data_IF_152422738375
#
_entry.id   IF_152422738375
#
_cell.length_a   1.000
_cell.length_b   1.000
_cell.length_c   1.000
_cell.angle_alpha   90.00
_cell.angle_beta   90.00
_cell.angle_gamma   90.00
#
_symmetry.space_group_name_H-M   'P 1'
#
loop_
_entity.id
_entity.type
_entity.pdbx_description
1 polymer ?
#
# COMPACT_ATOMS: atom_id res chain seq x y z
N UNK A 1 0.08 18.12 15.30
CA UNK A 1 -1.82 17.53 15.03
C UNK A 1 -2.74 17.00 15.74
N UNK A 2 -3.08 17.52 16.08
CA UNK A 2 -4.39 17.12 16.77
C UNK A 2 -4.87 15.81 16.84
N UNK A 3 -4.04 15.13 17.13
CA UNK A 3 -4.48 13.30 17.23
C UNK A 3 -5.78 13.30 18.11
N UNK A 4 -6.50 12.47 17.81
CA UNK A 4 -7.56 11.77 19.14
C UNK A 4 -7.22 10.18 19.46
N UNK A 5 -7.26 10.72 20.57
CA UNK A 5 -6.54 9.00 20.73
C UNK A 5 -7.89 8.14 21.33
N UNK A 6 -7.81 7.19 20.38
CA UNK A 6 -8.61 5.19 20.39
C UNK A 6 -7.77 4.49 21.16
N UNK A 7 -8.67 4.20 22.64
CA UNK A 7 -8.28 2.83 23.00
C UNK A 7 -8.92 1.53 22.78
N UNK A 8 -8.80 0.15 22.75
CA UNK A 8 -9.15 -0.49 22.63
C UNK A 8 -8.32 -2.11 22.98
N UNK A 9 -9.44 -2.62 23.34
CA UNK A 9 -8.90 -4.63 23.94
C UNK A 9 -8.25 -4.99 23.18
N UNK A 10 -7.28 -5.89 23.17
CA UNK A 10 -6.60 -7.18 22.10
C UNK A 10 -6.20 -8.19 23.41
N UNK A 11 -6.59 -9.34 22.64
CA UNK A 11 -5.88 -10.53 23.23
C UNK A 11 -3.83 -10.39 23.66
N UNK A 12 -3.38 -11.26 24.17
CA UNK A 12 -1.61 -10.79 24.37
C UNK A 12 -1.04 -11.61 23.27
N UNK A 13 -1.73 -12.18 22.17
CA UNK A 13 -0.78 -12.65 20.85
C UNK A 13 -0.65 -11.72 20.28
N UNK A 14 -1.97 -10.95 19.46
CA UNK A 14 -2.20 -9.61 19.53
C UNK A 14 -1.35 -8.64 19.35
N UNK A 15 -1.33 -8.36 20.53
CA UNK A 15 -0.14 -7.35 21.37
C UNK A 15 1.06 -7.41 21.04
N UNK A 16 1.26 -8.80 21.47
CA UNK A 16 2.99 -9.14 21.15
C UNK A 16 3.18 -8.96 20.19
N UNK A 17 2.42 -9.49 18.85
CA UNK A 17 2.26 -9.65 17.50
C UNK A 17 2.82 -8.13 16.82
N UNK A 18 1.85 -7.06 17.19
CA UNK A 18 2.50 -5.40 17.20
C UNK A 18 3.53 -4.99 17.73
N UNK A 19 3.89 -5.37 18.90
CA UNK A 19 5.04 -5.12 19.26
C UNK A 19 6.40 -5.81 18.63
N UNK A 20 6.17 -7.00 18.09
CA UNK A 20 7.37 -7.26 17.24
C UNK A 20 7.60 -6.53 15.72
N UNK A 21 6.44 -6.12 15.15
CA UNK A 21 6.31 -5.43 14.17
C UNK A 21 7.15 -4.29 14.01
N UNK A 22 6.42 -3.40 15.91
CA UNK A 22 6.79 -2.17 15.86
C UNK A 22 8.60 -2.22 15.95
N UNK A 23 9.09 -2.90 16.00
CA UNK A 23 10.45 -3.17 16.48
C UNK A 23 11.27 -3.17 15.22
N UNK A 24 10.43 -4.20 14.43
CA UNK A 24 11.06 -4.38 12.81
C UNK A 24 11.55 -3.16 12.19
N UNK A 25 9.89 -2.58 12.51
CA UNK A 25 10.20 -1.79 11.09
C UNK A 25 10.47 -0.68 11.78
N UNK A 26 11.04 -0.10 13.13
CA UNK A 26 11.33 1.16 13.81
C UNK A 26 10.21 2.11 13.98
N UNK A 27 8.85 1.46 14.61
CA UNK A 27 8.10 2.39 14.26
C UNK A 27 7.72 2.26 15.98
N UNK A 28 6.75 3.35 16.00
CA UNK A 28 5.79 3.02 18.00
C UNK A 28 4.63 2.20 17.96
N UNK A 29 4.40 1.15 18.58
CA UNK A 29 3.21 0.48 18.49
C UNK A 29 1.93 0.77 18.27
N UNK A 30 1.55 2.82 18.96
CA UNK A 30 0.76 3.53 18.21
C UNK A 30 0.56 3.91 16.68
N UNK A 31 1.39 3.65 15.87
CA UNK A 31 1.71 4.08 14.97
C UNK A 31 1.36 2.89 13.91
N UNK A 32 1.38 1.55 14.12
CA UNK A 32 1.17 0.63 14.06
C UNK A 32 -0.63 0.04 14.01
N UNK A 33 -0.96 0.49 15.15
CA UNK A 33 -2.12 0.19 15.42
C UNK A 33 -3.14 1.19 15.14
N UNK A 34 -2.56 2.42 14.86
CA UNK A 34 -3.28 3.75 14.10
C UNK A 34 -2.95 3.40 12.95
N UNK A 35 -2.15 2.86 11.69
CA UNK A 35 -2.32 2.29 10.85
C UNK A 35 -3.23 1.21 10.09
N UNK A 36 -3.69 0.01 11.13
CA UNK A 36 -4.59 -0.99 10.93
C UNK A 36 -6.35 -0.62 11.42
N UNK A 37 -6.07 0.39 11.98
CA UNK A 37 -7.20 1.02 12.92
C UNK A 37 -7.76 2.03 10.96
N UNK A 38 -6.84 2.51 10.21
CA UNK A 38 -7.05 3.47 9.30
C UNK A 38 -7.19 2.94 8.43
N UNK A 39 -6.54 1.26 7.98
CA UNK A 39 -6.56 0.15 7.31
C UNK A 39 -8.05 -0.25 7.21
N UNK A 40 -8.46 -0.91 8.04
CA UNK A 40 -9.99 -0.76 8.68
C UNK A 40 -11.65 -0.10 8.43
N UNK A 41 -10.80 0.74 8.47
CA UNK A 41 -11.94 2.24 8.35
C UNK A 41 -12.71 2.61 7.06
N UNK A 42 -10.92 2.68 6.10
CA UNK A 42 -11.20 2.92 5.02
C UNK A 42 -12.08 1.55 4.09
N UNK A 43 -12.28 0.18 4.58
CA UNK A 43 -12.42 -0.66 4.10
C UNK A 43 -14.08 -1.09 3.86
N UNK A 44 -15.25 -1.16 2.43
CA UNK A 44 -16.19 -1.49 2.27
C UNK A 44 -17.17 -2.05 3.25
N UNK A 45 -18.25 -1.97 4.07
CA UNK A 45 -18.98 -2.77 4.77
C UNK A 45 -19.06 -3.92 4.45
N UNK A 46 -19.18 -4.18 2.78
CA UNK A 46 -19.22 -5.72 2.39
C UNK A 46 -17.73 -6.52 2.97
N UNK A 47 -16.55 -6.30 2.53
CA UNK A 47 -15.24 -6.89 3.02
C UNK A 47 -15.14 -6.65 4.68
N UNK A 48 -15.36 -5.72 5.26
CA UNK A 48 -15.51 -5.72 6.85
C UNK A 48 -16.33 -7.09 7.78
N UNK A 49 -17.41 -7.29 6.40
CA UNK A 49 -18.46 -8.05 7.41
C UNK A 49 -18.10 -9.20 6.83
N UNK A 50 -17.50 -9.65 5.48
CA UNK A 50 -16.50 -10.66 5.04
C UNK A 50 -15.81 -11.51 5.73
N UNK A 51 -14.42 -9.78 6.37
CA UNK A 51 -13.59 -10.39 7.30
C UNK A 51 -14.23 -11.44 8.98
N UNK A 52 -14.89 -10.44 9.20
CA UNK A 52 -15.49 -10.77 10.13
C UNK A 52 -15.69 -12.56 10.24
N UNK A 53 -16.88 -12.72 9.23
CA UNK A 53 -17.03 -14.16 8.93
C UNK A 53 -16.13 -14.65 8.75
N UNK A 54 -15.00 -14.39 7.90
CA UNK A 54 -13.70 -15.36 7.75
C UNK A 54 -13.17 -15.70 9.30
N UNK A 55 -12.99 -15.03 10.15
CA UNK A 55 -12.46 -15.03 11.60
C UNK A 55 -12.95 -15.80 12.50
N UNK A 56 -14.08 -15.42 12.03
CA UNK A 56 -15.40 -16.67 13.09
C UNK A 56 -15.23 -18.01 12.19
N UNK A 57 -15.39 -18.13 11.40
CA UNK A 57 -14.87 -19.65 10.65
C UNK A 57 -14.01 -19.81 9.99
N UNK A 58 -13.03 -19.44 9.77
CA UNK A 58 -11.72 -19.72 8.73
C UNK A 58 -10.84 -20.56 10.06
N UNK A 59 -10.19 -21.34 9.29
CA UNK A 59 -9.05 -22.20 9.68
C UNK A 59 -7.37 -21.21 9.83
N UNK A 60 -6.58 -21.55 10.90
CA UNK A 60 -5.53 -20.86 10.79
C UNK A 60 -4.85 -20.77 9.38
N UNK A 61 -4.84 -22.04 8.54
CA UNK A 61 -4.20 -21.74 6.73
C UNK A 61 -4.79 -21.17 6.10
N UNK A 62 -6.49 -21.29 6.40
CA UNK A 62 -7.36 -20.50 5.32
C UNK A 62 -6.72 -18.83 5.81
N UNK A 63 -7.03 -18.68 7.15
CA UNK A 63 -6.99 -17.29 7.29
C UNK A 63 -5.28 -16.77 6.78
N UNK A 64 -4.21 -17.59 6.83
CA UNK A 64 -2.76 -17.43 6.30
C UNK A 64 -3.24 -17.29 4.66
N UNK A 65 -3.86 -18.10 4.17
CA UNK A 65 -3.80 -18.34 2.84
C UNK A 65 -4.72 -16.59 1.98
N UNK A 66 -5.59 -16.07 2.90
CA UNK A 66 -6.28 -14.81 2.58
C UNK A 66 -5.41 -13.78 3.02
N UNK A 67 -4.27 -14.08 3.99
CA UNK A 67 -3.41 -12.98 4.20
C UNK A 67 -2.29 -12.93 2.82
N UNK A 68 -1.88 -14.15 2.33
CA UNK A 68 -1.07 -13.46 1.36
C UNK A 68 -1.98 -13.30 0.03
N UNK A 69 -3.39 -13.64 -0.03
CA UNK A 69 -4.11 -13.19 -1.09
C UNK A 69 -4.15 -11.39 -0.62
N UNK A 70 -4.60 -10.91 0.37
CA UNK A 70 -4.50 -9.40 0.66
C UNK A 70 -2.95 -8.98 0.09
N UNK A 71 -1.87 -9.36 0.11
CA UNK A 71 -0.69 -8.86 0.08
C UNK A 71 -0.13 -8.53 -1.04
N UNK A 72 -0.93 -9.63 -2.20
CA UNK A 72 -0.48 -9.94 -3.32
C UNK A 72 -1.14 -8.61 -4.10
N UNK A 73 -2.93 -8.38 -3.75
CA UNK A 73 -3.18 -7.16 -3.74
C UNK A 73 -3.17 -6.02 -3.85
N UNK A 74 -2.70 -5.69 -2.56
CA UNK A 74 -1.57 -4.65 -2.06
C UNK A 74 -0.23 -4.34 -3.18
N UNK A 75 0.34 -5.32 -3.36
CA UNK A 75 1.70 -5.21 -4.10
C UNK A 75 1.43 -4.77 -5.83
N UNK A 76 -0.12 -4.98 -6.09
CA UNK A 76 -0.30 -5.27 -7.55
C UNK A 76 -0.73 -3.72 -7.49
N UNK A 77 -1.34 -3.24 -6.34
CA UNK A 77 -1.84 -1.89 -6.27
C UNK A 77 -0.68 -0.69 -6.44
N UNK A 78 0.45 -1.45 -5.85
CA UNK A 78 1.31 -0.54 -5.58
C UNK A 78 2.17 -0.45 -7.00
N UNK A 79 2.56 -1.28 -7.21
CA UNK A 79 2.85 -1.37 -8.76
C UNK A 79 2.02 -0.17 -9.45
N UNK A 80 1.06 -0.76 -9.91
CA UNK A 80 0.13 0.43 -10.67
C UNK A 80 0.10 1.59 -10.44
N UNK A 81 0.36 2.07 -8.85
CA UNK A 81 0.29 3.13 -8.87
C UNK A 81 1.89 4.08 -9.14
N UNK A 82 2.85 3.42 -8.74
CA UNK A 82 3.95 3.49 -9.16
C UNK A 82 4.49 3.51 -10.84
N UNK A 83 3.76 2.54 -11.52
CA UNK A 83 3.84 2.41 -13.05
C UNK A 83 2.91 4.02 -13.28
N UNK A 84 2.02 4.31 -13.28
CA UNK A 84 1.12 5.46 -13.38
C UNK A 84 1.89 6.76 -13.03
N UNK A 85 2.73 7.02 -11.77
CA UNK A 85 3.48 8.17 -11.63
C UNK A 85 4.69 7.96 -12.61
N UNK A 86 5.58 7.15 -13.00
CA UNK A 86 6.37 7.30 -13.65
C UNK A 86 5.95 7.59 -15.75
N UNK A 87 4.70 7.34 -16.03
CA UNK A 87 4.32 7.10 -16.90
C UNK A 87 3.80 8.57 -17.14
N UNK A 88 3.56 9.35 -15.78
CA UNK A 88 3.17 10.58 -16.02
C UNK A 88 4.37 11.61 -15.76
N UNK A 89 5.38 11.53 -15.22
CA UNK A 89 6.83 11.84 -15.60
C UNK A 89 7.40 11.78 -17.12
N UNK A 90 7.35 10.70 -17.58
CA UNK A 90 7.86 10.72 -19.16
C UNK A 90 7.01 11.34 -19.54
N UNK A 91 5.76 11.25 -19.37
CA UNK A 91 5.06 11.90 -20.92
C UNK A 91 5.52 13.75 -20.68
N UNK A 92 5.62 14.00 -19.13
CA UNK A 92 6.07 15.37 -19.13
C UNK A 92 7.43 15.97 -19.31
N UNK A 93 8.25 15.00 -19.32
CA UNK A 93 9.70 14.86 -19.73
C UNK A 93 10.04 15.24 -21.20
N UNK A 94 9.29 14.21 -21.99
CA UNK A 94 9.51 13.84 -23.37
C UNK A 94 9.21 13.88 -24.40
N UNK A 95 7.90 14.21 -24.45
CA UNK A 95 7.07 14.44 -25.40
C UNK A 95 5.72 15.45 -26.01
N UNK A 96 5.87 16.50 -25.07
CA UNK A 96 5.01 17.77 -25.02
C UNK A 96 5.86 18.37 -27.13
N UNK A 97 6.55 17.90 -27.29
CA UNK A 97 7.35 19.06 -28.72
C UNK A 97 8.33 17.80 -29.34
N UNK A 98 8.16 17.00 -29.81
CA UNK A 98 8.56 16.27 -30.94
C UNK A 98 7.53 15.93 -31.59
N UNK A 99 6.75 16.36 -32.42
CA UNK A 99 5.68 15.78 -33.57
C UNK A 99 6.92 15.84 -34.78
N UNK A 100 7.93 15.77 -35.20
CA UNK A 100 7.94 15.73 -36.54
C UNK A 100 9.73 15.05 -36.35
N UNK A 101 10.15 14.27 -37.24
CA UNK A 101 11.17 13.40 -37.51
C UNK A 101 12.71 14.14 -37.22
N UNK A 102 12.58 15.49 -37.63
CA UNK A 102 14.08 16.79 -37.19
C UNK A 102 14.22 16.42 -35.35
N UNK A 103 12.74 17.11 -35.05
CA UNK A 103 13.01 16.81 -33.73
C UNK A 103 12.94 15.75 -32.63
N UNK A 104 12.96 14.68 -33.16
CA UNK A 104 14.02 13.45 -32.64
C UNK A 104 15.16 13.25 -32.91
N UNK A 105 15.85 13.90 -34.37
CA UNK A 105 16.72 13.77 -34.53
C UNK A 105 17.62 14.76 -33.58
N UNK A 106 17.05 15.97 -33.38
CA UNK A 106 17.85 16.94 -32.82
C UNK A 106 17.95 17.03 -30.85
N UNK A 107 17.17 16.25 -30.56
CA UNK A 107 16.72 15.29 -29.31
C UNK A 107 17.85 13.87 -29.01
N UNK A 108 18.07 13.85 -30.08
CA UNK A 108 19.22 12.61 -30.28
C UNK A 108 20.59 13.17 -30.21
N UNK A 109 20.62 14.01 -31.14
CA UNK A 109 21.96 14.88 -30.90
C UNK A 109 22.46 15.89 -29.97
N UNK A 110 21.67 16.36 -29.40
CA UNK A 110 21.84 16.55 -28.05
C UNK A 110 21.98 15.77 -26.74
N UNK A 111 21.62 14.69 -26.84
CA UNK A 111 22.03 13.72 -25.95
C UNK A 111 23.48 12.88 -25.45
N UNK A 112 24.14 13.48 -26.99
CA UNK A 112 25.57 12.76 -27.23
C UNK A 112 26.56 13.67 -27.01
N UNK A 113 26.00 14.76 -26.81
CA UNK A 113 27.32 15.74 -26.63
C UNK A 113 27.96 15.79 -25.08
#
# INVERSE_FOLDING_TARGET
>A
MTGKTISAYTDADTANRIEWIATRENRKKAQIAGSAVKLFVNLPTEARTAWRQIEALGSPEEIEQISQDIARALLNAQYAMAHKQVMQEMTTEHLGSLETEDDLLNAAVSLTR
#
